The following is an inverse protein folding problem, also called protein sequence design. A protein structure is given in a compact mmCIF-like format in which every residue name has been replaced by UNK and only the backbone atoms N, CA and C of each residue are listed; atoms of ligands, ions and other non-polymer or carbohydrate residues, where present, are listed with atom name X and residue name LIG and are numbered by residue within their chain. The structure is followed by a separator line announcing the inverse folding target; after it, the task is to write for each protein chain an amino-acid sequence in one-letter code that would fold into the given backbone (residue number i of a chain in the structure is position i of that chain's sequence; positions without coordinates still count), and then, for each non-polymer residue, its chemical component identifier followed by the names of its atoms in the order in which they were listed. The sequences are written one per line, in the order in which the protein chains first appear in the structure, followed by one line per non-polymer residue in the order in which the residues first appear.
data_IF_784967248008
#
_entry.id   IF_784967248008
#
_cell.length_a   1.000
_cell.length_b   1.000
_cell.length_c   1.000
_cell.angle_alpha   90.00
_cell.angle_beta   90.00
_cell.angle_gamma   90.00
#
_symmetry.space_group_name_H-M   'P 1'
#
loop_
_entity.id
_entity.type
_entity.pdbx_description
1 polymer ?
#
# COMPACT_ATOMS: atom_id res chain seq x y z
N UNK A 1 26.06 -21.27 -10.89
CA UNK A 1 25.16 -20.13 -11.22
C UNK A 1 24.82 -19.38 -10.01
N UNK A 2 25.43 -17.92 -10.49
CA UNK A 2 25.20 -16.68 -9.21
C UNK A 2 24.15 -16.16 -8.75
N UNK A 3 23.50 -16.98 -7.15
CA UNK A 3 22.67 -16.13 -6.87
C UNK A 3 22.64 -14.51 -7.03
N UNK A 4 20.76 -14.00 -6.93
CA UNK A 4 20.93 -12.82 -7.38
C UNK A 4 21.05 -12.48 -5.93
N UNK A 5 21.93 -11.38 -5.42
CA UNK A 5 21.94 -10.65 -4.61
C UNK A 5 20.68 -9.62 -3.62
N UNK A 6 20.55 -10.03 -2.58
CA UNK A 6 19.79 -8.84 -2.23
C UNK A 6 19.38 -7.50 -2.23
N UNK A 7 20.92 -7.18 -2.54
CA UNK A 7 20.97 -5.85 -3.49
C UNK A 7 20.88 -5.51 -4.52
N UNK A 8 20.36 -6.41 -4.74
CA UNK A 8 19.78 -6.56 -6.36
C UNK A 8 17.97 -6.56 -6.69
N UNK A 9 17.66 -7.33 -5.94
CA UNK A 9 16.53 -7.35 -5.89
C UNK A 9 15.74 -6.02 -5.66
N UNK A 10 15.84 -5.24 -3.98
CA UNK A 10 14.94 -4.24 -3.89
C UNK A 10 14.89 -3.46 -5.07
N UNK A 11 15.77 -2.58 -5.55
CA UNK A 11 15.64 -1.55 -6.67
C UNK A 11 15.43 -1.84 -8.03
N UNK A 12 15.28 -3.65 -7.99
CA UNK A 12 14.41 -3.46 -9.32
C UNK A 12 13.16 -3.56 -8.89
N UNK A 13 12.78 -3.69 -7.81
CA UNK A 13 11.43 -4.15 -7.25
C UNK A 13 10.60 -2.50 -7.26
N UNK A 14 11.60 -1.37 -6.62
CA UNK A 14 11.26 -0.25 -6.99
C UNK A 14 10.80 0.59 -8.13
N UNK A 15 12.11 0.13 -9.02
CA UNK A 15 12.02 0.03 -10.26
C UNK A 15 10.57 -0.13 -11.17
N UNK A 16 10.39 -1.53 -10.74
CA UNK A 16 9.14 -1.88 -11.81
C UNK A 16 7.64 -1.21 -11.03
N UNK A 17 7.52 -1.15 -9.74
CA UNK A 17 6.43 -0.62 -8.94
C UNK A 17 6.19 0.78 -8.93
N UNK A 18 7.35 1.50 -8.88
CA UNK A 18 7.86 2.97 -8.56
C UNK A 18 6.95 3.25 -7.81
N UNK A 19 7.72 2.74 -6.13
CA UNK A 19 6.60 3.51 -5.15
C UNK A 19 6.54 4.71 -4.96
N UNK A 20 7.31 5.56 -5.43
CA UNK A 20 7.26 7.28 -4.90
C UNK A 20 6.05 7.50 -5.87
N UNK A 21 5.65 6.90 -7.15
CA UNK A 21 4.35 7.63 -8.20
C UNK A 21 2.97 7.07 -7.74
N UNK A 22 3.50 5.26 -6.99
CA UNK A 22 2.26 4.24 -6.98
C UNK A 22 0.73 5.22 -6.27
N UNK A 23 -0.50 5.12 -7.22
CA UNK A 23 -1.62 5.79 -6.51
C UNK A 23 -1.70 5.23 -5.13
N UNK A 24 -2.84 5.26 -4.38
CA UNK A 24 -3.65 5.08 -3.50
C UNK A 24 -4.59 3.29 -3.85
N UNK A 25 -5.17 3.89 -4.79
CA UNK A 25 -5.93 2.25 -5.47
C UNK A 25 -4.74 1.27 -5.65
N UNK A 26 -3.55 1.51 -6.54
CA UNK A 26 -2.58 0.68 -7.41
C UNK A 26 -2.27 -0.25 -5.63
N UNK A 27 -2.01 0.81 -4.68
CA UNK A 27 -1.00 0.50 -3.59
C UNK A 27 -2.46 -0.81 -2.89
N UNK A 28 -3.35 -0.61 -2.88
CA UNK A 28 -4.50 -1.11 -1.83
C UNK A 28 -4.57 -2.68 -3.03
N UNK A 29 -4.69 -2.76 -4.25
CA UNK A 29 -4.73 -3.89 -4.70
C UNK A 29 -3.67 -4.37 -5.06
N UNK A 30 -1.88 -4.14 -4.71
CA UNK A 30 -1.08 -4.73 -4.38
C UNK A 30 -0.92 -5.41 -3.26
N UNK A 31 -2.02 -4.21 -2.12
CA UNK A 31 -1.85 -5.28 -0.38
C UNK A 31 -2.62 -6.38 -0.14
N UNK A 32 -4.35 -6.25 -1.54
CA UNK A 32 -5.03 -6.97 -1.43
C UNK A 32 -4.05 -8.55 -1.97
N UNK A 33 -3.33 -8.19 -3.00
CA UNK A 33 -2.76 -9.41 -3.66
C UNK A 33 -1.49 -10.02 -3.22
N UNK A 34 -0.96 -9.81 -1.92
CA UNK A 34 -0.18 -9.51 -1.22
C UNK A 34 -0.78 -10.13 0.18
N UNK A 35 -2.32 -10.21 0.73
CA UNK A 35 -3.08 -10.61 1.52
C UNK A 35 -2.53 -12.28 2.72
N UNK A 36 -2.00 -12.90 1.79
CA UNK A 36 -1.93 -13.90 2.06
C UNK A 36 -0.48 -14.28 3.01
N UNK A 37 0.21 -13.15 2.93
CA UNK A 37 1.80 -13.30 3.49
C UNK A 37 1.95 -13.13 4.66
N UNK A 38 1.06 -12.25 5.20
CA UNK A 38 1.25 -12.11 7.11
C UNK A 38 0.57 -11.53 7.19
N UNK A 39 0.53 -12.31 8.79
CA UNK A 39 -0.98 -12.65 9.73
C UNK A 39 -1.36 -11.59 10.27
N UNK A 40 -0.03 -10.56 10.79
CA UNK A 40 0.07 -9.18 11.65
C UNK A 40 -0.51 -7.91 11.19
N UNK A 41 -1.22 -8.05 10.25
CA UNK A 41 -1.72 -6.71 9.55
C UNK A 41 -2.67 -7.26 8.92
N UNK A 42 -3.82 -6.70 9.45
CA UNK A 42 -5.10 -7.34 9.25
C UNK A 42 -6.21 -5.79 8.33
N UNK A 43 -5.64 -6.25 6.94
CA UNK A 43 -6.25 -5.30 6.11
C UNK A 43 -7.58 -4.87 6.19
N UNK A 44 -8.85 -5.96 6.37
CA UNK A 44 -9.72 -5.75 6.57
C UNK A 44 -9.73 -5.08 7.67
N UNK A 45 -9.21 -5.08 8.85
CA UNK A 45 -9.39 -3.68 9.70
C UNK A 45 -9.19 -2.25 9.42
N UNK A 46 -7.75 -2.07 8.52
CA UNK A 46 -7.58 -1.13 8.30
C UNK A 46 -8.64 -0.48 7.46
N UNK A 47 -9.71 -0.93 6.58
CA UNK A 47 -10.51 -1.30 5.88
C UNK A 47 -11.84 -0.57 6.59
N UNK A 48 -12.01 -1.11 7.54
CA UNK A 48 -13.33 -1.02 8.95
C UNK A 48 -12.49 0.07 9.60
N UNK A 49 -11.53 0.82 9.85
CA UNK A 49 -11.15 1.46 10.68
C UNK A 49 -11.29 3.31 9.47
N UNK A 50 -10.81 2.81 8.30
CA UNK A 50 -11.06 4.29 6.81
C UNK A 50 -12.63 4.93 6.94
N UNK A 51 -13.43 3.74 7.79
CA UNK A 51 -15.17 4.38 7.58
C UNK A 51 -15.12 5.53 8.79
N UNK A 52 -14.21 5.57 9.84
CA UNK A 52 -14.32 5.79 11.07
C UNK A 52 -13.67 7.17 11.07
N UNK A 53 -12.37 6.59 10.22
CA UNK A 53 -10.61 7.22 10.63
C UNK A 53 -10.29 7.96 9.14
N UNK A 54 -10.84 8.35 8.11
CA UNK A 54 -10.62 8.96 6.77
C UNK A 54 -9.25 9.21 6.72
N UNK A 55 -9.00 9.83 7.57
CA UNK A 55 -7.43 10.91 7.40
C UNK A 55 -6.37 9.87 7.48
N UNK A 56 -6.33 8.85 8.53
CA UNK A 56 -5.55 7.42 8.31
C UNK A 56 -4.77 7.21 6.78
N UNK A 57 -5.50 7.25 5.99
CA UNK A 57 -5.71 6.92 4.52
C UNK A 57 -4.16 7.65 4.40
N UNK A 58 -4.33 8.62 4.54
CA UNK A 58 -3.29 9.84 3.95
C UNK A 58 -2.38 10.15 4.96
N UNK A 59 -2.59 9.96 6.00
CA UNK A 59 -2.05 10.15 7.61
C UNK A 59 -0.58 8.88 7.37
N UNK A 60 -1.02 7.29 7.64
CA UNK A 60 -0.61 6.60 8.19
C UNK A 60 -0.50 5.16 7.21
N UNK A 61 -1.56 4.68 6.68
CA UNK A 61 -2.02 3.92 6.00
C UNK A 61 -0.98 3.30 4.76
N UNK A 62 -0.86 4.58 4.11
CA UNK A 62 0.28 4.52 2.96
C UNK A 62 1.36 4.46 3.45
N UNK A 63 1.92 4.61 4.02
CA UNK A 63 3.25 4.32 4.66
C UNK A 63 3.37 2.83 4.84
N UNK A 64 2.98 2.70 5.81
CA UNK A 64 2.36 1.28 6.30
C UNK A 64 2.16 0.12 5.10
N UNK A 65 1.30 0.46 4.29
CA UNK A 65 0.45 -0.87 3.32
C UNK A 65 2.42 -0.41 2.12
N UNK A 66 2.62 0.60 2.02
CA UNK A 66 4.20 0.45 1.40
C UNK A 66 5.38 -0.53 1.60
N UNK A 67 5.13 -0.31 2.94
CA UNK A 67 6.29 -1.09 3.53
C UNK A 67 5.97 -2.30 3.53
N UNK A 68 4.91 -2.47 3.99
CA UNK A 68 4.41 -3.88 4.04
C UNK A 68 4.58 -5.04 2.12
N UNK A 69 4.25 -3.70 1.55
CA UNK A 69 4.20 -4.40 -0.08
C UNK A 69 5.70 -4.74 -0.67
N UNK A 70 6.47 -3.72 0.02
CA UNK A 70 7.69 -3.67 -0.09
C UNK A 70 8.59 -5.30 0.15
N UNK A 71 8.40 -5.25 1.46
CA UNK A 71 8.54 -6.24 2.25
C UNK A 71 8.08 -7.56 1.73
N UNK A 72 6.82 -7.83 1.37
CA UNK A 72 6.10 -9.02 1.00
C UNK A 72 6.53 -9.44 -0.89
N UNK A 73 6.97 -8.39 -1.27
CA UNK A 73 7.79 -8.94 -2.73
C UNK A 73 8.97 -8.96 -2.45
N UNK A 74 10.05 -8.66 -1.86
CA UNK A 74 10.98 -9.47 -1.49
C UNK A 74 11.39 -10.19 -1.30
N UNK A 75 10.52 -10.94 0.18
CA UNK A 75 10.24 -12.36 0.56
C UNK A 75 10.01 -13.17 -0.74
N UNK A 76 8.70 -12.75 -1.38
CA UNK A 76 8.60 -13.68 -2.61
C UNK A 76 9.18 -13.81 -3.50
N UNK A 77 10.36 -12.89 -3.51
CA UNK A 77 11.24 -12.54 -5.27
C UNK A 77 12.52 -14.01 -4.21
N UNK A 78 12.79 -13.78 -2.75
CA UNK A 78 13.86 -14.33 -2.61
C UNK A 78 13.54 -16.25 -2.36
N UNK A 79 12.34 -16.08 -2.10
CA UNK A 79 11.64 -17.86 -2.40
C UNK A 79 11.89 -18.19 -3.54
N UNK A 80 11.64 -17.43 -4.29
CA UNK A 80 11.30 -18.24 -6.43
C UNK A 80 12.69 -18.33 -6.43
N UNK A 81 13.78 -17.84 -6.00
CA UNK A 81 15.19 -17.87 -6.08
C UNK A 81 15.37 -17.84 -7.80
N UNK A 82 15.02 -17.27 -8.28
CA UNK A 82 15.34 -16.54 -10.08
C UNK A 82 16.95 -16.78 -9.78
N UNK A 83 17.81 -17.13 -11.31
CA UNK A 83 18.46 -17.69 -12.05
C UNK A 83 19.05 -16.34 -12.60
N UNK A 84 18.75 -15.53 -12.89
CA UNK A 84 18.87 -13.95 -13.20
C UNK A 84 18.11 -12.93 -13.16
N UNK A 85 18.90 -11.72 -13.50
CA UNK A 85 18.21 -10.63 -13.20
C UNK A 85 16.90 -10.29 -14.14
N UNK A 86 17.14 -11.23 -15.63
CA UNK A 86 15.93 -10.88 -16.14
C UNK A 86 14.83 -11.38 -16.19
N UNK A 87 14.76 -12.70 -15.50
CA UNK A 87 13.73 -13.83 -14.86
C UNK A 87 13.13 -13.29 -13.68
N UNK A 88 14.11 -12.42 -13.01
CA UNK A 88 13.19 -11.93 -12.01
C UNK A 88 12.62 -10.51 -12.40
N UNK A 89 13.08 -9.80 -13.76
CA UNK A 89 12.42 -8.44 -13.77
C UNK A 89 11.01 -9.29 -14.97
N UNK A 90 11.39 -10.04 -15.51
CA UNK A 90 9.93 -10.60 -16.39
C UNK A 90 8.75 -10.69 -14.94
N UNK A 91 9.44 -11.88 -14.30
CA UNK A 91 8.27 -12.14 -13.08
C UNK A 91 7.84 -11.31 -12.34
N UNK A 92 8.81 -10.03 -12.18
CA UNK A 92 8.04 -8.71 -11.63
C UNK A 92 7.20 -7.76 -12.18
N UNK A 93 7.11 -7.53 -13.89
CA UNK A 93 6.15 -7.17 -14.69
C UNK A 93 5.46 -7.70 -14.69
N UNK A 94 5.57 -8.89 -15.19
CA UNK A 94 4.27 -10.04 -15.36
C UNK A 94 3.15 -10.03 -13.87
N UNK A 95 3.53 -9.49 -12.71
CA UNK A 95 2.80 -9.31 -11.64
C UNK A 95 2.51 -8.13 -11.58
N UNK A 96 3.10 -7.29 -11.64
CA UNK A 96 2.40 -6.15 -12.46
C UNK A 96 1.35 -5.86 -13.03
N UNK A 97 1.43 -6.82 -14.26
CA UNK A 97 0.31 -7.03 -15.45
C UNK A 97 -0.67 -7.93 -14.12
N UNK A 98 -0.59 -8.59 -13.97
CA UNK A 98 -1.61 -9.23 -12.83
C UNK A 98 -2.44 -8.33 -12.35
N UNK A 99 -1.58 -7.66 -11.59
CA UNK A 99 -2.66 -6.28 -10.53
C UNK A 99 -3.48 -5.26 -11.16
N UNK A 100 -2.67 -5.17 -12.76
CA UNK A 100 -3.60 -4.02 -13.22
C UNK A 100 -5.13 -4.90 -14.05
N UNK A 101 -4.71 -6.12 -14.34
CA UNK A 101 -5.89 -6.93 -14.40
C UNK A 101 -7.08 -7.07 -13.09
N UNK A 102 -6.30 -7.42 -11.63
CA UNK A 102 -7.39 -7.38 -10.88
C UNK A 102 -7.90 -5.86 -10.51
N UNK A 103 -7.45 -5.17 -10.72
CA UNK A 103 -8.03 -3.82 -10.45
C UNK A 103 -9.42 -3.52 -11.08
N UNK A 104 -9.79 -4.37 -12.14
CA UNK A 104 -10.89 -4.33 -12.39
C UNK A 104 -12.13 -5.16 -11.90
N UNK A 105 -11.49 -5.86 -10.94
CA UNK A 105 -12.45 -6.92 -10.08
C UNK A 105 -12.73 -7.06 -8.51
N UNK A 106 -11.92 -6.23 -8.12
CA UNK A 106 -12.42 -6.05 -6.53
C UNK A 106 -13.01 -4.24 -6.01
N UNK A 107 -14.18 -4.59 -6.38
CA UNK A 107 -15.28 -3.11 -6.93
C UNK A 107 -15.40 -2.96 -5.08
N UNK A 108 -15.62 -3.42 -4.67
CA UNK A 108 -16.18 -3.02 -3.02
C UNK A 108 -14.76 -2.38 -2.45
N UNK A 109 -13.50 -2.66 -2.48
CA UNK A 109 -12.61 -1.72 -1.59
C UNK A 109 -12.06 -0.76 -2.51
N UNK A 110 -12.27 -0.79 -3.48
CA UNK A 110 -11.72 0.65 -3.97
C UNK A 110 -12.86 1.64 -4.08
N UNK A 111 -14.46 1.11 -4.02
CA UNK A 111 -15.34 2.06 -4.04
C UNK A 111 -14.82 2.61 -1.99
N UNK A 112 -14.55 1.86 -1.06
CA UNK A 112 -14.86 2.53 -0.17
C UNK A 112 -13.61 3.55 -0.31
N UNK A 113 -11.85 3.20 -0.46
CA UNK A 113 -11.17 4.30 -0.96
C UNK A 113 -11.73 5.44 -1.56
N UNK A 114 -11.96 5.00 -2.84
CA UNK A 114 -12.50 5.88 -3.47
C UNK A 114 -13.74 7.04 -2.84
N UNK A 115 -14.16 6.44 -1.76
CA UNK A 115 -15.08 7.65 -1.05
C UNK A 115 -14.24 7.98 0.03
N UNK A 116 -14.05 7.32 0.38
CA UNK A 116 -12.59 8.11 1.68
C UNK A 116 -12.11 9.20 0.98
N UNK A 117 -11.32 9.26 0.10
CA UNK A 117 -10.44 10.35 -1.18
C UNK A 117 -11.89 11.56 -1.37
N UNK A 118 -12.60 11.03 -1.59
CA UNK A 118 -13.93 12.28 -2.28
C UNK A 118 -14.12 12.82 -1.11
N UNK A 119 -14.11 12.11 0.57
CA UNK A 119 -14.74 12.40 1.74
C UNK A 119 -13.47 13.47 2.16
N UNK A 120 -11.96 12.94 2.13
CA UNK A 120 -11.09 14.11 2.63
C UNK A 120 -11.13 15.38 1.45
N UNK A 121 -11.49 14.97 0.25
CA UNK A 121 -11.43 16.66 -0.54
C UNK A 121 -12.59 17.35 -0.68
N UNK A 122 -13.22 16.51 -0.09
CA UNK A 122 -14.75 17.72 -0.29
C UNK A 122 -14.70 18.59 1.14
N UNK A 123 -14.64 19.67 0.97
CA UNK A 123 -14.45 20.97 2.26
C UNK A 123 -15.35 20.76 3.10
N UNK A 124 -16.42 20.19 3.31
CA UNK A 124 -17.25 19.68 4.16
C UNK A 124 -17.42 18.96 5.46
N UNK A 125 -15.90 18.23 5.18
CA UNK A 125 -15.64 17.15 6.42
C UNK A 125 -15.45 17.76 7.22
N UNK A 126 -16.01 18.15 8.64
CA UNK A 126 -15.57 18.34 10.10
C UNK A 126 -15.17 17.22 10.40
N UNK A 127 -13.60 17.74 10.12
CA UNK A 127 -12.61 16.18 10.34
C UNK A 127 -13.10 16.48 12.57
N UNK A 128 -13.55 16.39 13.25
CA UNK A 128 -13.75 16.30 14.25
C UNK A 128 -12.25 15.95 14.81
N UNK A 129 -11.81 17.17 15.47
CA UNK A 129 -10.16 17.10 15.56
C UNK A 129 -10.11 16.07 17.21
N UNK A 130 -9.32 14.87 17.02
CA UNK A 130 -9.06 13.98 17.70
C UNK A 130 -8.46 14.87 19.20
N UNK A 131 -9.16 14.31 20.48
CA UNK A 131 -9.56 15.14 21.61
C UNK A 131 -7.67 15.12 22.14
N UNK A 132 -6.16 14.39 21.31
CA UNK A 132 -4.97 15.24 21.06
C UNK A 132 -4.78 16.07 20.14
N UNK A 133 -5.44 16.21 19.16
CA UNK A 133 -4.99 17.38 18.34
C UNK A 133 -5.71 18.44 18.54
N UNK A 134 -6.83 18.51 19.44
CA UNK A 134 -7.22 19.97 19.97
C UNK A 134 -6.50 20.41 21.76
N UNK A 135 -5.95 19.48 22.20
CA UNK A 135 -5.24 19.76 23.27
C UNK A 135 -3.37 20.56 22.44
N UNK A 136 -3.52 20.25 21.62
CA UNK A 136 -2.58 20.31 20.71
C UNK A 136 -2.05 22.05 20.61
N UNK A 137 -3.44 22.13 20.00
CA UNK A 137 -3.56 23.31 19.38
C UNK A 137 -4.15 24.07 20.52
N UNK A 138 -4.76 23.82 21.36
CA UNK A 138 -4.99 24.51 22.76
C UNK A 138 -3.46 25.25 23.62
N UNK A 139 -2.60 24.05 23.44
CA UNK A 139 -1.39 24.44 23.84
C UNK A 139 -0.61 25.59 23.34
N UNK A 140 -0.32 25.38 21.73
CA UNK A 140 0.14 26.57 21.09
C UNK A 140 -0.67 27.74 21.25
N UNK A 141 -1.71 28.13 21.69
CA UNK A 141 -2.52 29.34 21.59
C UNK A 141 -3.10 29.94 22.83
N UNK A 142 -2.02 29.22 24.06
CA UNK A 142 -1.70 30.11 25.62
C UNK A 142 -0.42 30.46 25.41
#
# INVERSE_FOLDING_TARGET
MSEIKDTEILPLIDKVFDFNSISLVELLNLRVLLHDQDPMVDLERDLKELSLYPERLTGSYQYEWLTYCRRALFSKCKEQKFSSIETLNTFLLDYKHTLVRLEHVTSDTEVKITQTLRLLNTENIRLFESAASRRIREFIQS
#
